data_IF_737925115432
#
_entry.id   IF_737925115432
#
_cell.length_a   1.000
_cell.length_b   1.000
_cell.length_c   1.000
_cell.angle_alpha   90.00
_cell.angle_beta   90.00
_cell.angle_gamma   90.00
#
_symmetry.space_group_name_H-M   'P 1'
#
loop_
_entity.id
_entity.type
_entity.pdbx_description
1 polymer ?
#
# COMPACT_ATOMS: atom_id res chain seq x y z
N UNK A 1 10.53 8.98 -5.86
CA UNK A 1 9.65 10.48 -6.69
C UNK A 1 8.07 10.17 -6.07
N UNK A 2 7.69 11.44 -6.29
CA UNK A 2 6.37 11.58 -5.59
C UNK A 2 5.70 11.95 -7.19
N UNK A 3 4.78 11.16 -7.71
CA UNK A 3 4.05 11.68 -8.70
C UNK A 3 2.59 11.95 -8.55
N UNK A 4 2.31 13.48 -8.76
CA UNK A 4 0.57 13.64 -9.05
C UNK A 4 0.56 13.40 -10.56
N UNK A 5 -0.74 12.24 -10.03
CA UNK A 5 -1.48 11.97 -11.31
C UNK A 5 -2.27 12.75 -11.58
N UNK A 6 -2.95 13.97 -11.21
CA UNK A 6 -3.80 14.71 -12.04
C UNK A 6 -2.89 16.07 -12.79
N UNK A 7 -2.04 16.61 -12.42
CA UNK A 7 -1.10 17.42 -13.04
C UNK A 7 0.06 16.61 -14.11
N UNK A 8 0.43 15.26 -13.56
CA UNK A 8 1.39 14.54 -13.95
C UNK A 8 3.15 14.86 -13.69
N UNK A 9 2.63 15.74 -12.76
CA UNK A 9 4.02 16.49 -12.25
C UNK A 9 4.82 15.54 -11.23
N UNK A 10 6.16 14.83 -11.89
CA UNK A 10 6.88 14.28 -10.75
C UNK A 10 7.91 15.75 -9.98
N UNK A 11 8.43 15.00 -8.38
CA UNK A 11 8.85 15.44 -7.74
C UNK A 11 9.88 14.32 -6.84
N UNK A 12 10.81 15.12 -6.75
CA UNK A 12 12.03 14.53 -6.14
C UNK A 12 11.79 13.81 -4.47
N UNK A 13 11.71 12.55 -4.04
CA UNK A 13 11.42 12.02 -2.44
C UNK A 13 13.17 11.97 -2.00
N UNK A 14 14.05 12.06 -1.52
CA UNK A 14 15.16 11.24 -1.00
C UNK A 14 14.80 10.41 -0.33
N UNK A 15 15.77 9.10 -0.72
CA UNK A 15 15.85 8.06 -0.08
C UNK A 15 17.08 7.75 0.17
N UNK A 16 17.76 8.05 1.51
CA UNK A 16 18.98 7.89 2.05
C UNK A 16 19.30 6.34 1.59
N UNK A 17 20.35 6.30 0.75
CA UNK A 17 20.68 5.12 0.46
C UNK A 17 22.18 4.23 0.96
N UNK A 18 22.76 5.11 2.19
CA UNK A 18 23.10 4.71 3.04
C UNK A 18 22.51 4.31 4.52
N UNK A 19 21.24 4.61 4.73
CA UNK A 19 20.42 4.69 6.12
C UNK A 19 19.48 3.54 5.86
N UNK A 20 18.94 3.22 4.38
CA UNK A 20 17.88 2.54 4.23
C UNK A 20 17.83 2.00 2.96
N UNK A 21 17.15 0.81 2.72
CA UNK A 21 16.68 0.13 1.55
C UNK A 21 15.65 -0.13 1.70
N UNK A 22 15.18 -0.98 0.02
CA UNK A 22 13.45 -1.72 0.04
C UNK A 22 13.83 -2.75 -0.34
N UNK A 23 13.36 -3.61 0.80
CA UNK A 23 13.00 -5.04 0.76
C UNK A 23 11.54 -5.45 -0.42
N UNK A 24 11.96 -6.10 -1.71
CA UNK A 24 10.70 -6.59 -1.91
C UNK A 24 10.80 -8.20 -1.94
N UNK A 25 9.25 -8.38 -1.39
CA UNK A 25 9.10 -10.20 -1.19
C UNK A 25 7.79 -10.59 -2.23
N UNK A 26 8.03 -11.24 -2.76
CA UNK A 26 7.27 -11.57 -3.41
C UNK A 26 6.35 -12.85 -3.03
N UNK A 27 4.94 -12.68 -2.48
CA UNK A 27 4.30 -14.01 -1.84
C UNK A 27 3.98 -15.21 -2.73
N UNK A 28 5.02 -15.32 -4.17
CA UNK A 28 4.23 -16.32 -4.85
C UNK A 28 2.69 -16.60 -5.14
N UNK A 29 1.74 -15.85 -5.04
CA UNK A 29 0.47 -15.63 -5.00
C UNK A 29 0.25 -14.52 -6.39
N UNK A 30 -0.16 -15.50 -7.35
CA UNK A 30 -0.18 -14.63 -8.13
C UNK A 30 -2.58 -14.94 -8.62
N UNK A 31 -3.02 -14.45 -7.73
CA UNK A 31 -4.52 -13.88 -8.84
C UNK A 31 -4.04 -13.52 -10.01
N UNK A 32 -4.47 -14.30 -10.57
CA UNK A 32 -4.86 -13.43 -11.89
C UNK A 32 -6.17 -12.61 -12.01
N UNK A 33 -6.00 -10.97 -12.27
CA UNK A 33 -6.79 -10.30 -11.45
C UNK A 33 -8.16 -11.33 -12.17
N UNK A 34 -8.82 -11.11 -10.98
CA UNK A 34 -9.90 -12.37 -11.29
C UNK A 34 -11.18 -11.46 -11.40
N UNK A 35 -11.21 -11.69 -13.09
CA UNK A 35 -13.07 -11.57 -13.07
C UNK A 35 -13.97 -9.73 -12.08
N UNK A 36 -12.74 -8.72 -12.84
CA UNK A 36 -13.45 -7.22 -12.46
C UNK A 36 -13.13 -7.15 -11.03
N UNK A 37 -12.64 -7.68 -10.38
CA UNK A 37 -12.90 -7.14 -8.72
C UNK A 37 -11.78 -6.13 -8.95
N UNK A 38 -10.57 -5.39 -9.36
CA UNK A 38 -10.68 -4.15 -9.57
C UNK A 38 -11.07 -3.59 -10.40
N UNK A 39 -11.69 -3.44 -11.51
CA UNK A 39 -13.30 -2.75 -11.96
C UNK A 39 -14.46 -2.74 -11.17
N UNK A 40 -14.36 -3.51 -10.16
CA UNK A 40 -15.36 -3.28 -9.25
C UNK A 40 -15.03 -2.16 -7.98
N UNK A 41 -13.64 -2.07 -7.84
CA UNK A 41 -13.29 -0.88 -6.96
C UNK A 41 -13.27 0.26 -7.75
N UNK A 42 -12.61 0.38 -9.03
CA UNK A 42 -12.89 1.43 -9.36
C UNK A 42 -14.25 2.40 -9.95
N UNK A 43 -15.23 0.93 -9.53
CA UNK A 43 -16.69 1.57 -10.34
C UNK A 43 -17.09 2.20 -8.99
N UNK A 44 -16.56 1.26 -7.44
CA UNK A 44 -17.23 1.80 -6.35
C UNK A 44 -16.72 3.20 -6.05
N UNK A 45 -15.63 3.72 -6.00
CA UNK A 45 -14.84 4.98 -6.21
C UNK A 45 -15.75 6.05 -7.68
N UNK A 46 -16.27 5.43 -8.47
CA UNK A 46 -17.04 6.28 -9.13
C UNK A 46 -18.33 6.59 -8.56
N UNK A 47 -19.15 5.67 -8.17
CA UNK A 47 -20.51 6.00 -7.26
C UNK A 47 -19.84 6.67 -5.92
N UNK A 48 -18.60 6.82 -5.27
CA UNK A 48 -18.55 7.82 -3.93
C UNK A 48 -18.62 9.04 -4.99
N UNK A 49 -17.95 9.51 -5.90
CA UNK A 49 -17.42 10.33 -6.50
C UNK A 49 -19.04 11.37 -6.64
N UNK A 50 -20.11 10.18 -7.59
CA UNK A 50 -21.10 10.91 -7.49
C UNK A 50 -22.26 11.32 -6.86
N UNK A 51 -21.99 10.21 -5.80
CA UNK A 51 -22.65 10.62 -4.57
C UNK A 51 -22.44 11.91 -3.99
N UNK A 52 -21.36 12.28 -3.58
CA UNK A 52 -20.44 13.22 -2.88
C UNK A 52 -20.73 14.52 -3.94
N UNK A 53 -20.61 14.39 -5.34
CA UNK A 53 -20.83 15.63 -6.14
C UNK A 53 -22.11 15.78 -6.17
N UNK A 54 -22.92 15.27 -5.79
CA UNK A 54 -24.75 15.36 -5.15
C UNK A 54 -24.98 16.38 -4.29
N UNK A 55 -24.80 15.63 -3.35
CA UNK A 55 -24.37 16.14 -1.70
C UNK A 55 -23.57 17.37 -1.79
N UNK A 56 -22.75 17.81 -2.48
CA UNK A 56 -22.14 18.93 -2.16
C UNK A 56 -22.93 20.14 -3.34
N UNK A 57 -23.48 19.54 -4.38
CA UNK A 57 -24.63 20.74 -4.98
C UNK A 57 -23.31 21.58 -5.80
N UNK A 58 -24.58 22.17 -6.57
CA UNK A 58 -23.87 23.17 -7.50
C UNK A 58 -22.76 24.82 -6.61
N UNK A 59 -23.34 24.50 -5.26
CA UNK A 59 -22.29 25.74 -4.46
C UNK A 59 -21.07 25.42 -3.78
N UNK A 60 -20.99 24.05 -4.00
CA UNK A 60 -19.77 23.31 -3.46
C UNK A 60 -18.49 22.91 -4.01
N UNK A 61 -18.65 23.50 -5.79
CA UNK A 61 -17.56 23.09 -6.76
C UNK A 61 -17.48 22.09 -7.64
N UNK A 62 -16.71 21.76 -8.08
CA UNK A 62 -16.52 20.46 -8.92
C UNK A 62 -16.00 19.17 -8.13
N UNK A 63 -16.77 18.13 -8.05
CA UNK A 63 -16.07 17.11 -7.51
C UNK A 63 -15.95 16.57 -8.91
N UNK A 64 -15.24 15.69 -9.34
CA UNK A 64 -14.91 14.98 -10.44
C UNK A 64 -14.14 13.74 -10.47
N UNK A 65 -13.46 13.86 -9.20
CA UNK A 65 -12.71 12.24 -8.96
C UNK A 65 -12.41 12.39 -7.16
N UNK A 66 -12.20 11.08 -6.30
CA UNK A 66 -11.99 11.54 -5.01
C UNK A 66 -10.85 12.16 -4.76
N UNK A 67 -10.11 12.60 -5.31
CA UNK A 67 -8.92 13.58 -5.01
C UNK A 67 -9.59 14.85 -4.61
N UNK A 68 -10.72 15.64 -5.12
CA UNK A 68 -11.33 16.74 -4.86
C UNK A 68 -12.08 16.70 -3.74
N UNK A 69 -12.17 15.55 -2.98
CA UNK A 69 -13.04 15.70 -1.49
C UNK A 69 -11.64 15.29 -0.52
N UNK A 70 -11.99 15.49 0.98
CA UNK A 70 -11.02 15.56 2.26
C UNK A 70 -11.49 14.66 2.66
N UNK A 71 -11.06 13.63 3.70
CA UNK A 71 -11.67 12.72 4.19
C UNK A 71 -12.60 13.09 5.59
N UNK A 72 -12.19 14.18 5.84
CA UNK A 72 -13.62 14.98 6.62
C UNK A 72 -15.11 15.13 5.72
N UNK A 73 -14.89 15.42 4.37
CA UNK A 73 -16.07 15.61 4.22
C UNK A 73 -16.54 13.75 3.36
N UNK A 74 -15.74 12.62 3.96
CA UNK A 74 -16.22 11.72 3.34
C UNK A 74 -16.62 11.24 4.52
N UNK A 75 -16.03 11.16 6.03
CA UNK A 75 -16.45 11.19 7.16
C UNK A 75 -18.10 11.63 7.10
N UNK A 76 -18.40 12.90 7.17
CA UNK A 76 -19.32 13.45 7.03
C UNK A 76 -20.88 13.28 5.92
N UNK A 77 -20.36 13.07 4.93
CA UNK A 77 -21.13 11.89 3.75
C UNK A 77 -21.80 10.99 4.54
N UNK A 78 -20.88 10.26 5.12
CA UNK A 78 -20.91 9.02 5.91
C UNK A 78 -21.66 8.90 6.82
N UNK A 79 -21.70 9.76 7.75
CA UNK A 79 -22.57 10.12 8.88
C UNK A 79 -24.20 10.31 8.45
N UNK A 80 -24.09 11.11 7.63
CA UNK A 80 -25.25 11.53 6.57
C UNK A 80 -26.65 10.46 6.37
N UNK A 81 -25.41 9.20 5.62
CA UNK A 81 -25.95 7.90 5.42
C UNK A 81 -26.02 7.98 3.70
N UNK A 82 -24.78 9.31 3.15
CA UNK A 82 -24.82 9.46 1.73
C UNK A 82 -24.22 8.40 1.35
N UNK A 83 -22.80 8.13 1.73
CA UNK A 83 -22.36 6.90 1.68
C UNK A 83 -21.90 5.48 2.28
N UNK A 84 -22.21 4.72 1.86
CA UNK A 84 -22.53 3.71 2.69
C UNK A 84 -21.90 2.43 2.18
N UNK A 85 -21.36 1.01 3.24
CA UNK A 85 -21.18 -0.14 2.63
C UNK A 85 -20.09 0.23 1.96
N UNK A 86 -19.35 -0.84 0.84
CA UNK A 86 -18.43 -0.61 0.30
C UNK A 86 -18.09 0.46 -0.37
N UNK A 87 -19.19 1.49 -0.54
CA UNK A 87 -18.47 2.79 -1.42
C UNK A 87 -18.22 3.76 -0.38
N UNK A 88 -18.72 3.73 0.59
CA UNK A 88 -18.22 4.07 1.57
C UNK A 88 -16.66 4.14 1.97
N UNK A 89 -16.07 2.48 2.47
CA UNK A 89 -14.92 2.43 2.52
C UNK A 89 -13.81 2.23 1.49
N UNK A 90 -14.40 2.80 0.33
CA UNK A 90 -13.55 2.81 -0.56
C UNK A 90 -12.99 4.27 -1.05
N UNK A 91 -14.32 5.49 -0.84
CA UNK A 91 -14.15 6.82 -0.22
C UNK A 91 -13.24 6.67 0.97
N UNK A 92 -13.32 6.53 1.40
CA UNK A 92 -12.20 6.86 3.10
C UNK A 92 -10.40 6.60 2.68
N UNK A 93 -10.56 4.68 1.96
CA UNK A 93 -9.43 4.65 1.87
C UNK A 93 -8.57 5.77 0.63
N UNK A 94 -9.45 5.61 -0.77
CA UNK A 94 -8.67 6.73 -1.51
C UNK A 94 -8.67 8.45 -0.57
N UNK A 95 -9.02 8.80 0.19
CA UNK A 95 -9.23 10.23 0.40
C UNK A 95 -7.76 9.97 1.58
N UNK A 96 -8.27 9.47 2.18
CA UNK A 96 -6.90 9.12 3.67
C UNK A 96 -5.85 8.26 2.93
N UNK A 97 -5.38 7.89 2.25
CA UNK A 97 -4.13 7.34 1.36
C UNK A 97 -3.63 8.37 0.30
N UNK A 98 -4.43 9.23 -0.35
CA UNK A 98 -3.82 10.44 -0.75
C UNK A 98 -3.16 11.28 -0.14
N UNK A 99 -4.06 11.14 1.14
CA UNK A 99 -3.06 12.46 2.53
C UNK A 99 -1.86 11.93 2.73
N UNK A 100 -2.17 10.12 3.20
CA UNK A 100 -0.78 9.47 3.53
C UNK A 100 0.32 9.71 2.64
N UNK A 101 0.24 9.51 1.33
CA UNK A 101 1.41 9.63 0.37
C UNK A 101 2.08 11.14 0.44
N UNK A 102 1.19 12.07 0.59
CA UNK A 102 1.45 13.16 0.59
C UNK A 102 2.60 13.40 2.20
N UNK A 103 2.09 12.72 3.42
CA UNK A 103 2.41 12.99 4.51
C UNK A 103 4.02 11.87 4.36
N UNK A 104 4.13 10.68 3.66
CA UNK A 104 5.09 9.95 3.81
C UNK A 104 6.37 10.52 2.81
N UNK A 105 5.70 11.16 2.31
CA UNK A 105 6.78 11.81 1.47
C UNK A 105 7.30 13.27 2.36
N UNK A 106 6.67 14.09 2.72
CA UNK A 106 7.37 14.76 3.38
C UNK A 106 7.85 14.31 5.13
N UNK A 107 7.64 13.41 5.70
CA UNK A 107 8.24 12.76 6.41
C UNK A 107 9.78 11.84 6.12
N UNK A 108 9.96 11.07 4.70
CA UNK A 108 11.11 11.00 3.96
C UNK A 108 12.33 12.13 3.60
N UNK A 109 11.07 13.28 3.29
CA UNK A 109 12.40 14.86 3.50
C UNK A 109 12.64 15.06 4.57
N UNK A 110 11.94 15.14 5.52
CA UNK A 110 12.47 15.01 6.88
C UNK A 110 13.54 13.90 7.21
N UNK A 111 13.90 13.27 6.93
CA UNK A 111 14.90 11.92 7.32
C UNK A 111 14.06 11.09 8.45
N UNK A 112 12.67 11.79 8.75
CA UNK A 112 12.23 10.55 9.82
C UNK A 112 11.58 9.30 9.05
N UNK A 113 12.32 8.15 8.95
CA UNK A 113 12.14 7.03 8.03
C UNK A 113 11.26 6.48 9.05
N UNK A 114 11.36 6.26 10.23
CA UNK A 114 10.38 5.30 11.41
C UNK A 114 9.27 5.58 11.18
N UNK A 115 8.94 7.36 11.28
CA UNK A 115 7.81 7.49 11.31
C UNK A 115 6.82 7.14 9.58
N UNK A 116 7.80 7.43 8.51
CA UNK A 116 7.65 7.08 7.28
C UNK A 116 6.94 5.28 7.15
N UNK A 117 8.18 4.56 7.65
CA UNK A 117 7.14 3.24 8.13
C UNK A 117 6.44 3.03 8.35
N UNK A 118 5.85 3.46 9.83
CA UNK A 118 4.65 3.49 9.77
C UNK A 118 3.62 4.00 9.47
N UNK A 119 3.61 4.95 8.38
CA UNK A 119 2.96 5.44 7.28
C UNK A 119 2.83 4.14 6.07
N UNK A 120 3.23 3.23 5.84
CA UNK A 120 3.28 1.97 5.29
C UNK A 120 2.68 1.12 5.72
N UNK A 121 2.61 1.00 7.17
CA UNK A 121 1.79 -0.13 7.82
C UNK A 121 0.14 0.18 7.86
N UNK A 122 -0.26 1.89 8.03
CA UNK A 122 -1.19 2.56 8.23
C UNK A 122 -1.63 2.20 6.85
N UNK A 123 -1.06 2.16 5.39
CA UNK A 123 -1.75 2.01 4.32
C UNK A 123 -2.08 0.86 4.37
N UNK A 124 -0.99 -0.34 4.82
CA UNK A 124 -1.49 -1.69 4.23
C UNK A 124 -3.06 -1.75 5.03
N UNK A 125 -2.90 -1.93 6.75
CA UNK A 125 -4.47 -1.71 7.06
C UNK A 125 -5.38 -0.69 6.12
N UNK A 126 -5.27 -0.13 5.60
CA UNK A 126 -6.18 0.71 5.14
C UNK A 126 -6.58 -0.27 3.34
N UNK A 127 -5.27 -0.48 2.88
CA UNK A 127 -5.60 -1.74 1.50
C UNK A 127 -6.12 -2.62 2.35
N UNK A 128 -6.21 -3.56 2.91
CA UNK A 128 -6.45 -4.63 3.99
C UNK A 128 -8.22 -4.43 4.22
N UNK A 129 -8.53 -3.41 4.95
CA UNK A 129 -9.51 -3.15 5.71
C UNK A 129 -10.39 -2.41 5.35
N UNK A 130 -10.32 -1.63 4.54
CA UNK A 130 -10.99 -0.12 3.85
C UNK A 130 -11.27 -0.50 2.56
N UNK A 131 -10.10 -0.78 1.55
CA UNK A 131 -10.00 -1.42 0.29
C UNK A 131 -9.98 -2.90 -0.31
N UNK A 132 -10.30 -3.42 1.01
CA UNK A 132 -10.11 -5.12 0.64
C UNK A 132 -9.92 -5.99 -0.37
N UNK A 133 -8.19 -5.41 -0.75
CA UNK A 133 -7.07 -5.68 -1.39
C UNK A 133 -6.32 -6.63 -1.17
N UNK A 134 -6.32 -7.21 0.03
CA UNK A 134 -5.11 -7.95 0.41
C UNK A 134 -5.24 -9.59 0.61
N UNK A 135 -4.97 -10.36 0.86
CA UNK A 135 -4.58 -11.82 1.14
C UNK A 135 -3.94 -12.13 2.13
N UNK A 136 -4.32 -13.25 2.76
CA UNK A 136 -3.34 -13.80 4.25
C UNK A 136 -2.07 -13.70 4.02
N UNK A 137 -1.35 -14.29 2.86
CA UNK A 137 -0.01 -14.04 2.46
C UNK A 137 0.59 -12.88 2.47
N UNK A 138 -0.31 -11.87 2.24
CA UNK A 138 0.47 -10.70 2.47
C UNK A 138 0.33 -10.27 3.82
N UNK A 139 -0.78 -10.09 4.35
CA UNK A 139 -1.03 -9.60 5.79
C UNK A 139 -0.23 -10.42 6.45
N UNK A 140 0.34 -11.70 6.37
CA UNK A 140 1.21 -12.76 7.24
C UNK A 140 2.90 -11.74 7.37
N UNK A 141 2.83 -11.57 5.44
CA UNK A 141 4.32 -10.84 5.42
C UNK A 141 4.56 -9.88 6.00
N UNK A 142 3.64 -8.92 6.29
CA UNK A 142 3.54 -7.52 6.88
C UNK A 142 3.38 -7.51 8.33
N UNK A 143 2.79 -8.38 9.18
CA UNK A 143 2.82 -8.71 10.49
C UNK A 143 3.81 -9.04 11.00
N UNK A 144 4.56 -10.27 9.90
CA UNK A 144 6.06 -11.12 10.64
C UNK A 144 6.91 -9.82 10.44
N UNK A 145 7.31 -8.88 9.14
CA UNK A 145 8.07 -7.88 9.35
C UNK A 145 7.80 -6.42 10.16
N UNK A 146 6.51 -6.37 10.69
CA UNK A 146 6.08 -5.66 12.29
C UNK A 146 6.67 -6.05 13.18
N UNK A 147 6.88 -7.76 13.37
CA UNK A 147 6.85 -8.43 14.77
C UNK A 147 8.57 -8.34 14.49
N UNK A 148 9.55 -7.82 13.56
CA UNK A 148 11.17 -7.55 13.27
C UNK A 148 11.03 -6.59 13.75
N UNK A 149 10.21 -5.36 13.88
CA UNK A 149 9.70 -3.91 14.32
C UNK A 149 11.54 -3.33 13.78
N UNK A 150 11.97 -1.76 14.25
CA UNK A 150 12.85 -1.59 13.77
C UNK A 150 14.05 -2.33 14.79
N UNK A 151 13.84 -2.55 15.43
CA UNK A 151 15.57 -3.54 16.41
C UNK A 151 15.92 -4.48 15.67
N UNK A 152 15.11 -5.37 14.78
CA UNK A 152 15.01 -6.20 13.60
C UNK A 152 15.58 -5.18 12.40
N UNK A 153 15.62 -4.31 12.23
CA UNK A 153 15.91 -3.62 10.57
C UNK A 153 14.96 -2.83 10.04
N UNK A 154 13.53 -3.54 10.42
CA UNK A 154 12.25 -3.06 9.63
C UNK A 154 11.50 -1.78 10.29
N UNK A 155 11.51 -0.82 8.95
CA UNK A 155 10.66 0.61 9.43
C UNK A 155 9.19 0.43 9.24
N UNK A 156 9.27 -0.10 8.47
CA UNK A 156 7.44 -0.39 7.51
C UNK A 156 7.33 -1.22 6.54
N UNK A 157 6.03 -1.79 6.06
CA UNK A 157 5.88 -2.81 5.41
C UNK A 157 4.14 -2.65 5.19
N UNK A 158 4.37 -2.97 3.55
CA UNK A 158 2.87 -2.71 2.93
C UNK A 158 2.87 -3.76 1.44
N UNK A 159 1.90 -4.07 1.27
CA UNK A 159 1.88 -4.30 -0.49
C UNK A 159 1.74 -3.62 -1.20
N UNK A 160 2.25 -3.81 -2.28
CA UNK A 160 2.43 -2.74 -3.27
C UNK A 160 1.60 -3.90 -4.29
N UNK A 161 1.44 -2.99 -5.46
CA UNK A 161 0.44 -2.69 -6.72
C UNK A 161 -0.90 -3.11 -6.77
N UNK A 162 -1.40 -3.50 -7.28
CA UNK A 162 -3.18 -3.92 -7.67
C UNK A 162 -3.36 -4.77 -6.47
N UNK A 163 -3.16 -5.46 -6.00
CA UNK A 163 -3.19 -6.20 -4.57
C UNK A 163 -3.73 -7.77 -5.14
N UNK A 164 -4.24 -8.23 -4.30
CA UNK A 164 -4.66 -9.62 -4.57
C UNK A 164 -3.88 -10.65 -4.70
N UNK A 165 -2.63 -10.46 -3.64
CA UNK A 165 -1.57 -11.31 -3.42
C UNK A 165 -0.21 -10.37 -3.98
N UNK A 166 0.60 -11.01 -4.84
CA UNK A 166 2.37 -10.32 -5.61
C UNK A 166 3.15 -9.72 -4.20
N UNK A 167 3.05 -8.91 -3.86
CA UNK A 167 4.34 -8.41 -3.38
C UNK A 167 4.06 -7.02 -2.42
N UNK A 168 4.87 -7.67 -1.41
CA UNK A 168 5.56 -6.76 -0.17
C UNK A 168 6.11 -5.81 -0.43
N UNK A 169 6.35 -4.32 -0.14
CA UNK A 169 7.48 -3.89 0.23
C UNK A 169 7.64 -3.34 1.45
N UNK A 170 8.99 -3.67 1.82
CA UNK A 170 9.67 -2.91 2.87
C UNK A 170 10.98 -2.16 3.31
N UNK A 171 10.51 -1.02 3.80
CA UNK A 171 11.52 -0.43 4.46
C UNK A 171 12.27 -0.70 5.51
N UNK A 172 13.76 -0.80 5.24
CA UNK A 172 14.78 -1.49 6.30
C UNK A 172 15.98 -0.66 5.97
N UNK A 173 16.75 -1.01 7.43
CA UNK A 173 17.97 -0.66 7.33
C UNK A 173 19.32 -1.02 6.51
N UNK A 174 19.77 -0.15 6.17
CA UNK A 174 20.69 -0.59 5.62
C UNK A 174 21.61 -1.62 5.48
N UNK A 175 21.87 -1.63 6.86
CA UNK A 175 23.31 -2.48 7.22
C UNK A 175 22.21 -4.13 8.14
N UNK A 176 21.07 -3.85 7.95
CA UNK A 176 20.12 -5.38 8.18
C UNK A 176 19.54 -6.09 7.14
N UNK A 177 19.48 -5.11 5.45
CA UNK A 177 18.52 -5.89 4.74
C UNK A 177 18.89 -7.29 4.13
N UNK A 178 20.03 -7.65 4.16
CA UNK A 178 19.96 -8.96 4.06
C UNK A 178 19.75 -9.77 5.16
N UNK A 179 19.51 -9.71 6.28
CA UNK A 179 19.49 -10.77 7.51
C UNK A 179 18.27 -10.79 7.39
N UNK A 180 17.32 -9.51 7.05
CA UNK A 180 15.89 -9.19 7.20
C UNK A 180 15.25 -10.22 6.11
N UNK A 181 15.97 -9.84 4.84
CA UNK A 181 15.80 -10.38 3.77
C UNK A 181 15.71 -12.24 3.89
N UNK A 182 16.84 -12.51 4.30
CA UNK A 182 16.77 -14.07 5.06
C UNK A 182 15.90 -14.61 5.95
N UNK A 183 15.70 -13.52 6.92
CA UNK A 183 14.81 -14.60 7.83
C UNK A 183 13.40 -14.31 7.41
N UNK A 184 12.70 -13.17 6.73
CA UNK A 184 11.15 -13.19 6.35
C UNK A 184 11.67 -14.40 5.15
N UNK A 185 11.85 -14.14 4.24
CA UNK A 185 12.02 -15.50 3.32
C UNK A 185 11.99 -17.26 4.02
N UNK A 186 12.42 -17.41 5.04
CA UNK A 186 12.84 -18.46 5.80
C UNK A 186 11.82 -18.90 6.52
N UNK A 187 11.09 -17.80 7.37
CA UNK A 187 9.67 -18.13 8.04
C UNK A 187 8.74 -18.04 7.09
N UNK A 188 8.81 -17.17 6.15
CA UNK A 188 7.30 -17.19 5.07
C UNK A 188 7.46 -18.80 4.03
N UNK A 189 8.24 -19.50 4.07
CA UNK A 189 8.65 -20.84 3.64
C UNK A 189 7.71 -21.81 4.39
N UNK A 190 8.76 -21.43 5.70
CA UNK A 190 8.19 -22.10 6.67
C UNK A 190 6.82 -22.31 6.93
N UNK A 191 5.82 -21.03 7.10
CA UNK A 191 4.66 -20.68 7.00
C UNK A 191 3.91 -21.18 5.71
N UNK A 192 4.36 -21.48 4.38
CA UNK A 192 3.71 -21.79 3.38
C UNK A 192 3.51 -23.62 3.27
N UNK A 193 4.61 -23.83 3.93
CA UNK A 193 5.07 -25.31 4.25
C UNK A 193 3.67 -26.10 4.94
N UNK A 194 3.50 -25.03 6.28
CA UNK A 194 2.70 -25.52 7.20
C UNK A 194 1.26 -25.05 6.58
N UNK A 195 0.72 -24.31 5.46
CA UNK A 195 -0.23 -23.99 5.53
C UNK A 195 -0.75 -24.38 3.53
N UNK A 196 0.17 -25.76 3.39
CA UNK A 196 -0.32 -26.16 2.05
C UNK A 196 -1.45 -26.25 1.06
N UNK A 197 -2.21 -26.61 1.80
CA UNK A 197 -3.52 -26.90 1.26
C UNK A 197 -4.56 -25.28 1.05
N UNK A 198 -4.02 -24.64 1.99
CA UNK A 198 -4.55 -23.27 1.56
C UNK A 198 -4.33 -22.55 0.31
N UNK A 199 -2.72 -22.99 0.67
CA UNK A 199 -1.79 -22.11 -0.70
C UNK A 199 -2.40 -22.86 -1.54
N UNK A 200 -2.29 -24.02 -2.22
CA UNK A 200 -2.62 -24.78 -3.57
C UNK A 200 -3.68 -24.59 -4.05
N UNK A 201 -4.95 -24.35 -2.84
CA UNK A 201 -6.12 -24.08 -3.47
C UNK A 201 -6.29 -22.40 -4.66
N UNK A 202 -5.03 -22.08 -4.44
CA UNK A 202 -4.63 -20.57 -5.76
C UNK A 202 -3.96 -20.97 -6.71
N UNK A 203 -3.10 -21.62 -6.47
CA UNK A 203 -2.38 -22.27 -8.01
C UNK A 203 -1.71 -23.30 -7.82
N UNK A 204 -1.88 -24.05 -8.74
CA UNK A 204 -0.70 -25.07 -9.39
C UNK A 204 -0.08 -24.67 -10.86
N UNK A 205 1.51 -24.66 -10.49
CA UNK A 205 2.44 -25.35 -9.50
C UNK A 205 2.41 -24.16 -8.83
N UNK A 206 2.55 -24.52 -8.02
CA UNK A 206 2.86 -23.35 -6.40
C UNK A 206 4.35 -22.32 -6.98
N UNK A 207 4.29 -21.20 -7.29
CA UNK A 207 5.74 -20.61 -7.48
C UNK A 207 6.53 -21.05 -6.05
N UNK A 208 7.61 -20.55 -6.19
CA UNK A 208 8.78 -20.34 -5.07
C UNK A 208 8.90 -18.62 -4.54
N UNK A 209 8.38 -18.19 -3.07
CA UNK A 209 8.62 -17.06 -2.84
C UNK A 209 9.97 -16.56 -3.61
N UNK A 210 10.15 -15.31 -3.65
CA UNK A 210 11.31 -14.65 -3.81
C UNK A 210 11.62 -13.49 -3.13
N UNK A 211 12.73 -12.83 -3.04
CA UNK A 211 12.89 -11.90 -2.13
C UNK A 211 14.71 -11.07 -2.91
N UNK A 212 14.04 -9.85 -2.80
CA UNK A 212 15.41 -8.91 -3.54
C UNK A 212 15.49 -7.48 -2.77
N UNK A 213 16.82 -7.18 -2.74
CA UNK A 213 17.03 -5.59 -2.07
C UNK A 213 16.78 -4.92 -3.53
N UNK A 214 16.13 -4.25 -3.53
CA UNK A 214 15.88 -2.84 -4.61
C UNK A 214 16.91 -1.41 -3.89
N UNK A 215 17.83 -1.10 -4.82
CA UNK A 215 18.26 0.16 -4.90
C UNK A 215 17.56 0.97 -5.41
N UNK A 216 17.57 2.44 -5.29
CA UNK A 216 17.12 3.42 -6.21
C UNK A 216 18.05 3.30 -7.47
N UNK A 217 17.84 3.41 -8.95
CA UNK A 217 19.04 3.53 -9.62
C UNK A 217 19.52 5.01 -9.77
N UNK A 218 20.25 5.09 -10.98
CA UNK A 218 21.38 6.02 -10.46
C UNK A 218 20.58 7.81 -11.24
N UNK A 219 19.29 7.04 -11.87
CA UNK A 219 18.74 8.52 -11.82
C UNK A 219 18.08 9.14 -10.77
N UNK A 220 17.69 8.30 -10.06
CA UNK A 220 16.96 8.48 -9.10
C UNK A 220 18.14 9.63 -8.06
N UNK A 221 19.17 10.06 -8.27
CA UNK A 221 19.74 10.66 -7.35
C UNK A 221 20.02 12.21 -8.42
N UNK A 222 18.91 12.36 -9.43
CA UNK A 222 18.59 14.27 -9.85
C UNK A 222 18.28 14.56 -9.00
N UNK A 223 18.82 15.44 -8.11
CA UNK A 223 18.38 16.56 -7.17
C UNK A 223 18.76 17.71 -8.45
N UNK A 224 17.52 17.94 -9.16
CA UNK A 224 17.62 19.57 -9.96
C UNK A 224 17.30 20.71 -9.10
#
# INVERSE_FOLDING_TARGET
MLLDCRSEEPSHVPLSTEKTRVLVVDSGVRHRLVDGAYALRAEQCKQAVAALSKRRGSAGGSLTQLRDATPEEVAEASTEGVLTGDVRMRAEHVTSENARCLRFAELMKQGDVEAAGEEMYSSHASLRDLYAVSTPEIDWLVDHAKGLGIQGGVYGARITGGGFGGCVVMLVDAGKAESVRSSVLSAYRQWVEGNRDAYERHLTPVPQPGAFVAMPSDGAHRYE
#
